data_IF_009529099024
#
_entry.id   IF_009529099024
#
_cell.length_a   1.000
_cell.length_b   1.000
_cell.length_c   1.000
_cell.angle_alpha   90.00
_cell.angle_beta   90.00
_cell.angle_gamma   90.00
#
_symmetry.space_group_name_H-M   'P 1'
#
loop_
_entity.id
_entity.type
_entity.pdbx_description
1 polymer ?
#
# COMPACT_ATOMS: atom_id res chain seq x y z
N UNK A 1 44.97 3.01 -21.26
CA UNK A 1 44.38 2.16 -19.64
C UNK A 1 42.52 1.91 -20.27
N UNK A 2 42.26 0.80 -20.51
CA UNK A 2 41.10 0.54 -20.91
C UNK A 2 39.73 1.04 -19.41
N UNK A 3 39.58 1.86 -19.69
CA UNK A 3 38.02 1.97 -18.77
C UNK A 3 37.27 0.82 -19.10
N UNK A 4 37.54 -0.02 -17.97
CA UNK A 4 36.30 -1.30 -18.13
C UNK A 4 35.25 -0.62 -17.16
N UNK A 5 33.80 -0.23 -18.19
CA UNK A 5 32.70 0.25 -17.53
C UNK A 5 32.22 -0.92 -16.89
N UNK A 6 32.12 -1.05 -15.58
CA UNK A 6 31.42 -2.16 -14.57
C UNK A 6 30.40 -2.31 -15.16
N UNK A 7 29.62 -2.97 -14.84
CA UNK A 7 28.28 -3.17 -16.09
C UNK A 7 27.95 -3.24 -14.02
N UNK A 8 26.78 -2.29 -13.87
CA UNK A 8 25.90 -1.99 -12.57
C UNK A 8 24.90 -2.76 -12.59
N UNK A 9 24.78 -4.06 -11.40
CA UNK A 9 24.04 -4.94 -11.00
C UNK A 9 22.76 -4.43 -11.13
N UNK A 10 21.89 -4.79 -11.79
CA UNK A 10 19.78 -4.35 -11.24
C UNK A 10 20.08 -3.96 -9.92
N UNK A 11 20.50 -4.80 -9.03
CA UNK A 11 20.15 -4.24 -7.54
C UNK A 11 21.19 -2.98 -7.53
N UNK A 12 22.27 -2.33 -7.79
CA UNK A 12 23.06 -1.29 -7.62
C UNK A 12 22.46 0.01 -8.21
N UNK A 13 21.74 -0.36 -9.09
CA UNK A 13 20.54 0.63 -9.99
C UNK A 13 19.66 1.25 -9.55
N UNK A 14 18.71 -0.05 -8.72
CA UNK A 14 17.51 -0.12 -7.81
C UNK A 14 18.02 1.19 -6.49
N UNK A 15 19.36 0.60 -6.35
CA UNK A 15 19.63 1.43 -4.81
C UNK A 15 20.03 2.65 -5.19
N UNK A 16 20.88 3.13 -6.06
CA UNK A 16 21.18 4.33 -6.61
C UNK A 16 19.92 5.31 -6.10
N UNK A 17 18.94 4.93 -7.05
CA UNK A 17 17.55 5.16 -7.41
C UNK A 17 17.00 5.62 -5.91
N UNK A 18 17.01 4.87 -4.89
CA UNK A 18 16.57 5.12 -3.93
C UNK A 18 16.76 5.71 -2.74
N UNK A 19 18.45 5.96 -3.00
CA UNK A 19 19.23 6.92 -2.02
C UNK A 19 19.24 8.00 -2.95
N UNK A 20 18.82 8.42 -4.62
CA UNK A 20 18.96 9.85 -5.03
C UNK A 20 17.42 10.34 -4.67
N UNK A 21 16.55 9.37 -4.42
CA UNK A 21 14.62 9.95 -3.68
C UNK A 21 14.77 10.17 -2.42
N UNK A 22 15.29 9.59 -1.71
CA UNK A 22 15.89 9.78 -0.03
C UNK A 22 15.87 11.53 0.07
N UNK A 23 16.60 11.85 -1.02
CA UNK A 23 17.23 13.40 -0.47
C UNK A 23 15.89 13.88 -0.50
N UNK A 24 14.96 13.53 -1.50
CA UNK A 24 14.05 14.84 -1.38
C UNK A 24 13.40 15.22 -0.09
N UNK A 25 12.94 16.40 0.20
CA UNK A 25 12.08 16.45 1.48
C UNK A 25 11.10 15.78 1.58
N UNK A 26 9.95 15.54 0.56
CA UNK A 26 8.47 15.04 0.11
C UNK A 26 8.77 13.40 -0.06
N UNK A 27 9.79 12.71 0.07
CA UNK A 27 9.76 11.63 0.41
C UNK A 27 9.37 10.80 1.63
N UNK A 28 9.00 9.52 1.31
CA UNK A 28 8.61 8.78 2.23
C UNK A 28 9.35 7.67 2.26
N UNK A 29 9.44 6.85 3.42
CA UNK A 29 10.39 5.49 3.23
C UNK A 29 9.26 4.53 3.59
N UNK A 30 9.24 3.40 3.07
CA UNK A 30 8.10 2.33 3.44
C UNK A 30 8.40 1.45 3.51
N UNK A 31 8.66 0.59 4.92
CA UNK A 31 9.60 -0.51 5.05
C UNK A 31 9.11 -1.79 5.45
N UNK A 32 7.85 -2.04 4.63
CA UNK A 32 6.82 -3.24 5.50
C UNK A 32 7.55 -4.60 5.66
N UNK A 33 7.34 -4.58 7.18
CA UNK A 33 7.84 -6.00 7.55
C UNK A 33 6.67 -7.14 7.41
N UNK A 34 5.55 -6.89 6.89
CA UNK A 34 4.53 -7.92 6.84
C UNK A 34 3.97 -7.76 5.26
N UNK A 35 4.04 -9.03 4.86
CA UNK A 35 3.64 -9.28 2.83
C UNK A 35 2.77 -8.65 2.23
N UNK A 36 1.48 -8.26 3.54
CA UNK A 36 0.14 -7.87 3.09
C UNK A 36 0.78 -6.40 2.84
N UNK A 37 1.28 -5.71 3.67
CA UNK A 37 1.70 -4.88 3.17
C UNK A 37 2.64 -4.11 2.23
N UNK A 38 3.51 -5.30 1.78
CA UNK A 38 4.32 -5.50 0.73
C UNK A 38 3.12 -5.02 -0.73
N UNK A 39 2.02 -5.74 -0.70
CA UNK A 39 1.61 -5.91 -1.68
C UNK A 39 0.79 -4.46 -1.33
N UNK A 40 -0.06 -3.81 -0.52
CA UNK A 40 -0.80 -3.10 -0.56
C UNK A 40 0.33 -1.36 -0.72
N UNK A 41 1.89 -1.42 -0.44
CA UNK A 41 2.67 -0.60 -1.30
C UNK A 41 3.18 -0.47 -2.67
N UNK A 42 3.28 -1.66 -2.94
CA UNK A 42 3.11 -1.99 -4.74
C UNK A 42 1.97 -1.16 -5.20
N UNK A 43 0.51 -1.54 -4.93
CA UNK A 43 -0.84 -0.52 -5.57
C UNK A 43 -0.65 0.55 -5.28
N UNK A 44 -0.44 1.02 -4.38
CA UNK A 44 -0.30 2.54 -3.36
C UNK A 44 0.24 3.65 -4.84
N UNK A 45 1.71 3.13 -5.55
CA UNK A 45 2.31 3.41 -6.36
C UNK A 45 1.18 3.78 -7.71
N UNK A 46 0.83 3.20 -8.17
CA UNK A 46 -0.38 3.13 -8.97
C UNK A 46 -1.97 4.00 -8.95
N UNK A 47 -2.09 3.81 -7.42
CA UNK A 47 -2.98 4.63 -7.49
C UNK A 47 -2.62 6.37 -6.99
N UNK A 48 -1.87 6.05 -6.53
CA UNK A 48 -1.09 8.22 -6.59
C UNK A 48 -1.32 8.51 -7.94
N UNK A 49 0.04 8.09 -8.96
CA UNK A 49 0.11 8.11 -10.21
C UNK A 49 -1.47 8.03 -11.25
N UNK A 50 -2.51 7.35 -10.58
CA UNK A 50 -4.02 7.46 -11.10
C UNK A 50 -4.82 8.48 -10.94
N UNK A 51 -4.76 8.73 -9.40
CA UNK A 51 -5.31 10.19 -8.83
C UNK A 51 -4.62 11.32 -9.68
N UNK A 52 -3.24 11.06 -9.48
CA UNK A 52 -2.67 12.49 -10.38
C UNK A 52 -3.27 12.37 -11.95
N UNK A 53 -3.08 11.27 -12.28
CA UNK A 53 -3.68 11.65 -13.86
C UNK A 53 -5.35 12.23 -14.14
N UNK A 54 -6.09 11.63 -13.17
CA UNK A 54 -7.34 12.23 -13.40
C UNK A 54 -7.33 13.84 -12.99
N UNK A 55 -6.72 14.29 -11.94
CA UNK A 55 -6.86 15.46 -11.63
C UNK A 55 -6.17 16.65 -12.74
N UNK A 56 -5.19 16.23 -13.83
CA UNK A 56 -4.67 16.25 -14.96
C UNK A 56 -5.43 16.85 -15.79
N UNK A 57 -6.22 15.76 -15.93
CA UNK A 57 -7.13 15.70 -16.95
C UNK A 57 -8.59 16.37 -16.39
N UNK A 58 -8.92 16.55 -15.46
CA UNK A 58 -10.23 17.31 -14.67
C UNK A 58 -11.05 18.42 -15.63
N UNK A 59 -12.16 17.73 -15.59
CA UNK A 59 -13.00 18.69 -17.06
C UNK A 59 -13.04 18.70 -17.98
N UNK A 60 -12.01 17.57 -18.76
CA UNK A 60 -11.56 17.14 -19.77
C UNK A 60 -13.20 16.09 -20.48
N UNK A 61 -13.18 15.81 -21.65
CA UNK A 61 -14.52 15.16 -22.05
C UNK A 61 -13.97 13.21 -21.46
N UNK A 62 -12.99 13.32 -21.58
CA UNK A 62 -12.75 11.55 -21.28
C UNK A 62 -12.48 11.56 -19.68
N UNK A 63 -12.90 12.67 -18.91
CA UNK A 63 -13.06 13.17 -17.39
C UNK A 63 -13.56 13.67 -16.52
N UNK A 64 -14.87 13.71 -16.79
CA UNK A 64 -15.57 14.29 -16.14
C UNK A 64 -15.40 14.94 -14.30
N UNK A 65 -15.69 16.14 -14.12
CA UNK A 65 -15.25 16.38 -12.50
C UNK A 65 -15.69 15.68 -11.26
N UNK A 66 -17.17 15.16 -12.04
CA UNK A 66 -17.72 14.15 -11.23
C UNK A 66 -17.55 12.80 -10.92
N UNK A 67 -16.42 12.07 -12.01
CA UNK A 67 -15.83 11.07 -12.04
C UNK A 67 -14.35 11.15 -11.14
N UNK A 68 -14.05 12.30 -11.09
CA UNK A 68 -12.93 12.71 -9.71
C UNK A 68 -13.68 12.74 -8.56
N UNK A 69 -14.39 13.43 -8.31
CA UNK A 69 -15.23 13.42 -6.80
C UNK A 69 -15.71 11.57 -6.11
N UNK A 70 -16.26 11.44 -7.51
CA UNK A 70 -16.23 9.66 -6.95
C UNK A 70 -15.20 9.30 -6.47
N UNK A 71 -13.94 9.30 -7.63
CA UNK A 71 -12.71 8.50 -6.95
C UNK A 71 -12.42 9.09 -5.42
N UNK A 72 -11.89 10.41 -5.79
CA UNK A 72 -11.66 11.27 -4.30
C UNK A 72 -12.40 10.28 -2.95
N UNK A 73 -13.99 10.38 -3.14
CA UNK A 73 -14.56 9.93 -2.20
C UNK A 73 -14.61 8.51 -2.03
N UNK A 74 -14.60 7.35 -3.05
CA UNK A 74 -13.97 6.19 -3.02
C UNK A 74 -12.60 5.99 -1.99
N UNK A 75 -11.78 6.93 -2.58
CA UNK A 75 -10.33 6.74 -1.91
C UNK A 75 -10.34 6.75 -0.23
N UNK A 76 -11.43 8.84 -0.02
CA UNK A 76 -11.69 8.99 1.54
C UNK A 76 -12.58 7.48 2.57
N UNK A 77 -13.40 7.14 1.47
CA UNK A 77 -13.84 5.75 2.26
C UNK A 77 -12.96 5.01 2.28
N UNK A 78 -12.12 4.34 1.74
CA UNK A 78 -11.26 2.91 1.79
C UNK A 78 -10.20 3.28 2.99
N UNK A 79 -9.61 5.09 2.81
CA UNK A 79 -8.79 5.31 3.62
C UNK A 79 -9.25 5.23 5.36
N UNK A 80 -10.47 5.51 5.35
CA UNK A 80 -10.98 5.67 6.74
C UNK A 80 -11.11 4.07 6.97
N UNK A 81 -11.77 3.16 6.57
CA UNK A 81 -11.68 2.10 6.84
C UNK A 81 -10.26 1.41 7.33
N UNK A 82 -9.04 1.47 6.62
CA UNK A 82 -8.10 1.34 6.95
C UNK A 82 -7.86 2.02 8.35
N UNK A 83 -7.90 3.14 8.62
CA UNK A 83 -7.48 4.27 9.93
C UNK A 83 -8.06 3.45 10.92
N UNK A 84 -9.71 3.13 10.90
CA UNK A 84 -10.45 2.33 11.83
C UNK A 84 -9.68 1.06 12.32
N UNK A 85 -9.33 0.49 11.25
CA UNK A 85 -8.55 -1.15 11.26
C UNK A 85 -7.67 -0.83 12.11
N UNK A 86 -6.62 -0.22 11.34
CA UNK A 86 -5.16 0.44 12.46
C UNK A 86 -5.39 0.61 13.76
N UNK A 87 -6.63 1.52 14.20
CA UNK A 87 -6.38 1.81 15.40
C UNK A 87 -7.27 0.68 16.47
N UNK A 88 -8.19 -0.16 15.90
CA UNK A 88 -8.34 -1.80 16.37
C UNK A 88 -7.15 -2.37 16.62
N UNK A 89 -6.58 -2.52 15.93
CA UNK A 89 -5.10 -3.35 16.44
C UNK A 89 -3.98 -2.51 17.21
N UNK A 90 -4.76 -1.60 17.74
CA UNK A 90 -4.01 -0.77 18.80
C UNK A 90 -2.94 0.24 18.31
N UNK A 91 -2.95 0.10 17.34
CA UNK A 91 -2.35 1.17 16.20
C UNK A 91 -2.49 3.02 16.64
N UNK A 92 -1.47 4.08 16.98
CA UNK A 92 -1.94 5.33 17.02
C UNK A 92 -2.41 6.29 15.85
N UNK A 93 -2.96 6.97 15.65
CA UNK A 93 -2.44 7.73 13.93
C UNK A 93 -0.90 9.32 14.38
N UNK A 94 -0.54 8.50 15.42
CA UNK A 94 0.17 9.46 15.48
C UNK A 94 2.08 8.58 15.28
N UNK A 95 1.81 7.35 14.65
CA UNK A 95 3.20 7.14 14.18
C UNK A 95 4.14 8.08 13.31
N UNK A 96 5.01 8.54 13.72
CA UNK A 96 6.09 9.26 13.55
C UNK A 96 6.50 8.44 12.68
N UNK A 97 6.76 8.54 11.11
CA UNK A 97 7.55 7.51 10.54
C UNK A 97 8.60 7.26 10.82
N UNK A 98 9.19 6.06 11.12
CA UNK A 98 10.91 6.00 11.31
C UNK A 98 11.36 6.46 9.73
N UNK A 99 12.44 7.33 10.10
CA UNK A 99 12.84 8.38 9.07
C UNK A 99 12.54 9.68 8.68
N UNK A 100 12.30 10.47 9.76
CA UNK A 100 11.76 12.22 10.16
C UNK A 100 13.23 12.91 9.62
N UNK A 101 14.38 12.26 10.06
CA UNK A 101 15.24 13.09 10.03
C UNK A 101 15.91 12.43 8.55
N UNK A 102 16.85 13.00 7.92
CA UNK A 102 17.51 12.89 6.12
C UNK A 102 17.87 11.57 6.57
N UNK A 103 19.16 11.49 7.85
CA UNK A 103 20.20 10.06 7.63
C UNK A 103 19.19 8.83 8.48
N UNK A 104 17.76 8.89 9.06
CA UNK A 104 17.03 8.16 9.01
C UNK A 104 16.35 7.43 7.91
N UNK A 105 15.99 8.33 7.17
CA UNK A 105 15.12 7.69 6.06
C UNK A 105 16.49 6.87 5.32
N UNK A 106 17.82 7.10 5.00
CA UNK A 106 18.24 6.89 4.21
C UNK A 106 19.17 5.44 4.42
N UNK A 107 19.16 5.62 5.76
CA UNK A 107 19.23 4.10 6.82
C UNK A 107 18.05 2.99 6.70
N UNK A 108 16.72 3.21 6.56
CA UNK A 108 15.26 2.92 6.43
C UNK A 108 15.48 2.17 4.77
N UNK A 109 15.96 3.21 3.78
CA UNK A 109 16.09 3.04 2.13
C UNK A 109 16.94 1.78 1.55
N UNK A 110 17.99 1.98 2.64
CA UNK A 110 19.18 0.66 2.35
C UNK A 110 18.87 0.06 2.50
N UNK A 111 17.53 -0.62 3.29
CA UNK A 111 17.20 -2.30 3.77
C UNK A 111 16.64 -2.35 2.10
N UNK A 112 16.53 -3.80 1.86
CA UNK A 112 16.03 -4.66 0.39
C UNK A 112 14.88 -4.38 0.07
N UNK A 113 14.23 -4.59 1.33
CA UNK A 113 12.49 -4.94 1.35
C UNK A 113 12.09 -3.14 1.48
N UNK A 114 12.30 -1.92 1.56
CA UNK A 114 12.22 -1.12 1.22
C UNK A 114 11.68 -0.20 0.05
N UNK A 115 11.18 0.50 0.14
CA UNK A 115 10.70 1.54 -1.36
C UNK A 115 10.23 3.02 -0.92
N UNK A 116 10.86 3.92 -1.73
CA UNK A 116 11.14 4.72 -1.31
C UNK A 116 9.80 5.75 -2.58
N UNK A 117 8.90 6.25 -1.88
CA UNK A 117 7.51 6.72 -2.25
C UNK A 117 7.28 8.09 -2.44
N UNK A 118 7.37 8.57 -3.31
CA UNK A 118 7.59 10.42 -3.74
C UNK A 118 5.68 10.53 -4.29
N UNK A 119 5.18 11.36 -3.43
CA UNK A 119 3.57 11.53 -3.25
C UNK A 119 3.36 12.20 -3.88
N UNK A 120 2.72 12.25 -5.45
CA UNK A 120 2.03 13.11 -5.74
C UNK A 120 0.90 13.45 -5.64
N UNK A 121 0.28 12.63 -4.73
CA UNK A 121 -1.16 13.68 -4.14
C UNK A 121 -1.23 13.45 -3.04
N UNK A 122 -1.99 14.41 -2.18
CA UNK A 122 -2.43 14.10 -0.53
C UNK A 122 -3.28 13.00 -0.14
N UNK A 123 -3.74 12.47 -0.76
CA UNK A 123 -4.15 10.47 -0.90
C UNK A 123 -3.15 9.69 -0.86
N UNK A 124 -2.18 9.80 -1.59
CA UNK A 124 -0.77 9.10 -1.42
C UNK A 124 -0.31 9.31 -0.33
N UNK A 125 0.12 10.38 -0.16
CA UNK A 125 0.78 10.98 1.03
C UNK A 125 0.21 10.37 2.63
N UNK A 126 -1.22 10.25 2.78
CA UNK A 126 -2.13 9.85 3.65
C UNK A 126 -2.05 8.56 3.74
N UNK A 127 -2.38 7.97 2.73
CA UNK A 127 -2.27 6.26 2.84
C UNK A 127 -1.04 5.88 2.92
N UNK A 128 0.33 5.92 2.70
CA UNK A 128 1.90 6.06 2.50
C UNK A 128 1.61 6.01 4.16
N UNK A 129 1.52 7.19 4.99
CA UNK A 129 1.91 7.04 6.16
C UNK A 129 0.96 6.17 7.04
N UNK A 130 -0.20 5.99 6.66
CA UNK A 130 -1.62 5.11 7.50
C UNK A 130 -1.02 3.63 7.35
N UNK A 131 -0.34 3.59 6.07
CA UNK A 131 0.45 1.79 6.00
C UNK A 131 1.62 1.61 6.56
N UNK A 132 2.40 2.59 6.78
CA UNK A 132 3.34 2.91 7.91
C UNK A 132 2.77 2.29 9.53
N UNK A 133 1.98 2.72 10.02
CA UNK A 133 0.83 2.83 11.04
C UNK A 133 0.31 2.00 11.08
N UNK A 134 0.24 1.16 10.30
CA UNK A 134 -0.98 -0.42 9.95
C UNK A 134 0.07 -1.59 10.12
N UNK A 135 1.09 -1.36 9.63
CA UNK A 135 2.30 -2.39 9.43
C UNK A 135 3.23 -2.64 10.86
N UNK A 136 3.31 -1.17 11.76
CA UNK A 136 4.30 -1.50 12.58
C UNK A 136 2.62 -2.32 13.67
N UNK A 137 1.89 -1.70 14.05
CA UNK A 137 0.55 -2.31 14.30
C UNK A 137 -0.20 -3.37 14.58
N UNK A 138 -0.15 -3.93 12.88
CA UNK A 138 -0.21 -5.56 12.93
C UNK A 138 0.26 -5.87 13.19
N UNK A 139 1.89 -5.82 12.84
CA UNK A 139 2.79 -6.69 13.40
C UNK A 139 2.92 -7.06 14.31
N UNK A 140 2.60 -6.05 15.75
CA UNK A 140 2.83 -6.30 16.94
C UNK A 140 1.97 -6.94 17.35
N UNK A 141 0.27 -6.84 16.68
CA UNK A 141 -0.89 -7.61 17.05
C UNK A 141 -0.80 -9.30 16.97
N UNK A 142 -0.08 -9.39 15.66
CA UNK A 142 0.19 -11.02 15.30
C UNK A 142 0.82 -11.14 16.19
N UNK A 143 2.06 -11.02 17.03
CA UNK A 143 3.28 -11.25 17.72
C UNK A 143 2.58 -11.60 19.07
N UNK A 144 1.97 -10.90 19.72
CA UNK A 144 1.03 -10.72 21.01
C UNK A 144 -0.75 -11.69 20.84
N UNK A 145 -1.10 -11.27 20.16
CA UNK A 145 -2.69 -11.80 19.81
C UNK A 145 -2.66 -13.68 19.74
N UNK A 146 -1.79 -14.78 19.24
CA UNK A 146 -1.86 -15.69 19.32
C UNK A 146 -1.87 -16.26 21.04
N UNK A 147 -0.94 -15.87 21.68
CA UNK A 147 -0.58 -15.71 23.31
C UNK A 147 -1.90 -15.69 23.92
N UNK A 148 -2.98 -14.81 23.58
CA UNK A 148 -4.42 -14.14 23.97
C UNK A 148 -5.46 -14.55 23.34
N UNK A 149 -5.73 -14.71 21.98
CA UNK A 149 -7.26 -15.08 21.44
C UNK A 149 -6.92 -15.41 19.70
N UNK A 150 -6.57 -16.73 19.78
CA UNK A 150 -6.71 -17.10 18.10
C UNK A 150 -7.75 -16.85 17.33
N UNK A 151 -8.75 -16.83 17.96
CA UNK A 151 -10.04 -16.40 16.85
C UNK A 151 -10.01 -14.39 16.31
N UNK A 152 -9.47 -13.61 17.28
CA UNK A 152 -9.53 -12.60 17.03
C UNK A 152 -8.11 -12.35 15.85
N UNK A 153 -6.63 -13.26 15.97
CA UNK A 153 -5.84 -13.45 15.09
C UNK A 153 -6.56 -13.64 13.67
N UNK A 154 -7.63 -14.42 13.22
CA UNK A 154 -8.31 -14.98 12.20
C UNK A 154 -8.82 -13.92 11.90
N UNK A 155 -9.60 -13.12 12.60
CA UNK A 155 -10.27 -12.42 11.83
C UNK A 155 -9.95 -10.85 11.17
N UNK A 156 -8.33 -10.71 12.40
CA UNK A 156 -7.71 -9.57 11.80
C UNK A 156 -7.06 -9.96 10.40
N UNK A 157 -6.33 -11.48 10.48
CA UNK A 157 -5.95 -11.96 9.15
C UNK A 157 -7.20 -11.80 8.09
N UNK A 158 -8.71 -11.81 8.33
CA UNK A 158 -9.48 -11.88 7.15
C UNK A 158 -9.61 -10.38 6.83
N UNK A 159 -9.65 -9.67 7.54
CA UNK A 159 -10.23 -7.84 7.42
C UNK A 159 -8.44 -7.55 6.79
N UNK A 160 -7.48 -7.79 6.72
CA UNK A 160 -6.02 -7.60 6.55
C UNK A 160 -6.40 -7.86 4.69
N UNK A 161 -6.90 -9.41 4.27
CA UNK A 161 -6.35 -9.54 3.48
C UNK A 161 -8.20 -8.99 2.23
N UNK A 162 -9.42 -9.04 3.19
CA UNK A 162 -10.56 -7.83 2.45
C UNK A 162 -9.89 -6.82 2.21
N UNK A 163 -8.54 -5.52 2.84
CA UNK A 163 -8.29 -4.37 2.81
C UNK A 163 -7.48 -4.33 1.66
N UNK A 164 -6.28 -5.91 1.25
CA UNK A 164 -5.96 -5.83 -0.21
C UNK A 164 -6.51 -5.81 -0.88
N UNK A 165 -7.48 -6.76 -0.95
CA UNK A 165 -8.25 -6.83 -2.30
C UNK A 165 -9.10 -6.42 -2.53
N UNK A 166 -10.01 -5.27 -1.42
CA UNK A 166 -10.02 -4.04 -1.93
C UNK A 166 -9.19 -2.49 -2.58
N UNK A 167 -8.43 -2.37 -1.54
CA UNK A 167 -7.89 -1.39 -2.76
C UNK A 167 -7.26 -2.02 -4.08
N UNK A 168 -6.98 -3.37 -4.00
CA UNK A 168 -6.66 -3.68 -5.45
C UNK A 168 -7.76 -3.37 -6.46
N UNK A 169 -8.86 -3.84 -6.01
CA UNK A 169 -10.27 -3.30 -6.99
C UNK A 169 -10.26 -1.94 -7.33
N UNK A 170 -10.16 -1.61 -6.28
CA UNK A 170 -10.65 0.03 -6.21
C UNK A 170 -9.29 1.10 -7.86
N UNK A 171 -7.89 0.40 -7.10
CA UNK A 171 -6.64 0.87 -8.08
C UNK A 171 -6.71 0.57 -8.96
N UNK A 172 -7.88 -1.00 -9.46
CA UNK A 172 -7.54 -1.09 -10.92
C UNK A 172 -9.14 -0.43 -11.63
N UNK A 173 -9.73 -0.11 -11.06
CA UNK A 173 -11.26 0.28 -11.58
C UNK A 173 -10.62 2.05 -11.89
N UNK A 174 -10.51 2.26 -10.99
CA UNK A 174 -9.37 3.96 -11.50
C UNK A 174 -8.83 4.26 -12.30
N UNK A 175 -7.55 3.05 -12.25
CA UNK A 175 -6.38 2.79 -13.29
C UNK A 175 -7.37 2.85 -14.47
N UNK A 176 -8.04 2.59 -15.02
CA UNK A 176 -8.77 1.90 -15.76
C UNK A 176 -9.40 3.25 -16.72
N UNK A 177 -10.18 3.83 -15.36
CA UNK A 177 -10.44 5.29 -15.88
C UNK A 177 -9.60 6.38 -16.39
N UNK A 178 -8.47 6.56 -15.92
CA UNK A 178 -7.65 7.01 -16.14
C UNK A 178 -6.78 6.61 -17.11
N UNK A 179 -6.83 5.78 -17.69
CA UNK A 179 -5.88 5.11 -18.77
C UNK A 179 -4.54 4.95 -18.39
N UNK A 180 -4.09 4.46 -17.03
CA UNK A 180 -2.80 3.84 -16.13
C UNK A 180 -2.75 2.32 -16.62
N UNK A 181 -1.95 2.55 -16.64
CA UNK A 181 -1.41 0.88 -16.54
C UNK A 181 -1.60 0.39 -15.19
N UNK A 182 -2.35 -0.45 -15.13
CA UNK A 182 -2.20 -0.99 -13.94
C UNK A 182 -1.40 -2.28 -13.66
N UNK A 183 -0.48 -2.82 -12.95
CA UNK A 183 0.28 -4.06 -12.70
C UNK A 183 -0.04 -4.79 -11.69
N UNK A 184 -0.39 -5.95 -11.77
CA UNK A 184 -0.85 -6.66 -10.10
C UNK A 184 0.60 -7.03 -9.78
N UNK A 185 1.04 -6.92 -8.53
CA UNK A 185 1.59 -7.30 -8.05
C UNK A 185 1.88 -8.86 -8.00
N UNK A 186 2.98 -9.30 -8.17
CA UNK A 186 3.72 -10.62 -8.01
C UNK A 186 2.79 -11.50 -7.05
N UNK A 187 2.33 -12.39 -6.84
CA UNK A 187 2.08 -13.06 -5.64
C UNK A 187 0.73 -12.93 -5.18
N UNK A 188 0.38 -11.42 -6.13
CA UNK A 188 -1.23 -11.41 -4.95
C UNK A 188 -2.45 -11.65 -5.16
N UNK A 189 -2.63 -13.20 -6.33
CA UNK A 189 -3.68 -13.81 -6.79
C UNK A 189 -3.15 -14.77 -5.70
N UNK A 190 -2.19 -15.57 -5.54
CA UNK A 190 -2.33 -16.47 -4.51
C UNK A 190 -1.82 -16.53 -3.56
N UNK A 191 -2.31 -14.97 -3.09
CA UNK A 191 -2.15 -14.53 -1.44
C UNK A 191 -4.01 -14.58 -0.86
N UNK A 192 -4.52 -13.67 -2.31
CA UNK A 192 -5.94 -13.69 -1.90
C UNK A 192 -6.66 -15.20 -1.69
N UNK A 193 -6.28 -16.28 -2.77
CA UNK A 193 -6.75 -17.67 -2.81
C UNK A 193 -6.72 -18.38 -1.99
N UNK A 194 -5.84 -18.22 -0.61
CA UNK A 194 -5.60 -18.56 0.63
C UNK A 194 -6.77 -18.53 1.42
N UNK A 195 -7.83 -17.81 1.02
CA UNK A 195 -9.02 -17.54 2.15
C UNK A 195 -10.07 -18.94 1.54
N UNK A 196 -10.40 -20.04 2.53
CA UNK A 196 -11.52 -20.61 2.08
C UNK A 196 -12.95 -20.08 1.87
N UNK A 197 -13.10 -20.42 0.35
CA UNK A 197 -14.35 -19.74 -0.28
C UNK A 197 -15.64 -20.90 0.26
N UNK A 198 -15.85 -21.82 1.07
CA UNK A 198 -16.66 -22.33 1.09
C UNK A 198 -16.70 -22.65 2.83
N UNK A 199 -17.83 -21.97 3.30
CA UNK A 199 -18.86 -22.35 4.12
C UNK A 199 -20.11 -21.32 4.47
N UNK A 200 -20.32 -20.30 3.21
CA UNK A 200 -21.44 -19.53 3.25
C UNK A 200 -22.73 -20.02 2.07
N UNK A 201 -22.32 -20.86 1.81
CA UNK A 201 -23.23 -21.62 0.63
C UNK A 201 -23.88 -22.82 0.97
N UNK A 202 -23.30 -23.52 2.46
CA UNK A 202 -23.87 -24.79 2.93
C UNK A 202 -25.09 -25.03 3.63
N UNK A 203 -25.66 -23.47 4.24
CA UNK A 203 -26.55 -23.90 4.68
C UNK A 203 -28.17 -23.31 4.59
N UNK A 204 -28.55 -23.20 3.39
CA UNK A 204 -29.33 -23.23 2.99
C UNK A 204 -30.33 -24.19 1.59
N UNK A 205 -29.95 -25.26 1.93
CA UNK A 205 -30.56 -26.40 1.13
C UNK A 205 -30.44 -27.50 1.91
N UNK A 206 -30.99 -27.79 3.22
CA UNK A 206 -31.75 -28.79 3.54
C UNK A 206 -33.16 -28.59 3.54
N UNK A 207 -34.12 -29.44 2.71
CA UNK A 207 -35.35 -29.20 3.15
C UNK A 207 -36.04 -29.81 4.11
#
# INVERSE_FOLDING_TARGET
>A
MEDTAVEKSRADVIMERKLRLVKEQASIVLSPKMRDLHLLTQILFTTDKTINRMRMNAGTVCMPLFELEEANERITRFTSKVRAFTSALGGTNFYMSPGSSPAEKEILARRRNAYVFMPKTSEGAALANIFISLDSAYCEFKIKSPLQDIRKLGEAIDTMKEIVREFRDLTSDLAAKAQVRFVEPEGLAGYLKTMPDDERSAAGEEA
#
